data_IF_843970029227
#
_entry.id   IF_843970029227
#
_cell.length_a   1.000
_cell.length_b   1.000
_cell.length_c   1.000
_cell.angle_alpha   90.00
_cell.angle_beta   90.00
_cell.angle_gamma   90.00
#
_symmetry.space_group_name_H-M   'P 1'
#
loop_
_entity.id
_entity.type
_entity.pdbx_description
1 polymer ?
#
# COMPACT_ATOMS: atom_id res chain seq x y z
N UNK A 1 -0.21 -0.91 5.86
CA UNK A 1 0.16 -0.02 6.72
C UNK A 1 0.19 1.21 5.73
N UNK A 2 -0.31 1.26 4.62
CA UNK A 2 -0.44 2.85 3.90
C UNK A 2 -1.72 3.06 4.48
N UNK A 3 -3.06 2.13 4.37
CA UNK A 3 -4.05 2.45 5.05
C UNK A 3 -4.04 3.28 6.33
N UNK A 4 -3.11 3.12 7.22
CA UNK A 4 -3.36 3.86 8.71
C UNK A 4 -2.88 5.39 7.96
N UNK A 5 -1.88 5.95 7.15
CA UNK A 5 -1.72 7.16 6.61
C UNK A 5 -2.61 7.88 5.75
N UNK A 6 -3.51 7.10 4.99
CA UNK A 6 -4.64 7.16 4.45
C UNK A 6 -5.55 7.54 5.26
N UNK A 7 -6.49 7.01 5.93
CA UNK A 7 -6.60 7.32 7.17
C UNK A 7 -6.63 8.71 8.16
N UNK A 8 -5.66 8.67 8.33
CA UNK A 8 -5.53 10.05 9.15
C UNK A 8 -4.98 11.31 8.21
N UNK A 9 -5.06 11.29 7.28
CA UNK A 9 -5.08 11.86 6.24
C UNK A 9 -6.80 12.31 5.65
N UNK A 10 -7.47 11.30 5.49
CA UNK A 10 -8.67 11.47 5.21
C UNK A 10 -9.48 12.28 6.62
N UNK A 11 -9.47 11.30 7.42
CA UNK A 11 -9.51 12.26 9.09
C UNK A 11 -9.78 13.88 8.93
N UNK A 12 -8.45 14.55 8.71
CA UNK A 12 -8.25 16.20 8.38
C UNK A 12 -8.53 16.26 6.92
N UNK A 13 -9.61 16.01 6.66
CA UNK A 13 -10.31 16.08 5.07
C UNK A 13 -9.49 16.41 4.11
N UNK A 14 -7.79 15.71 4.00
CA UNK A 14 -7.09 15.97 3.03
C UNK A 14 -7.56 15.51 2.05
N UNK A 15 -7.40 15.50 0.36
CA UNK A 15 -7.77 14.41 -0.79
C UNK A 15 -6.23 13.57 -0.72
N UNK A 16 -6.54 12.69 -1.10
CA UNK A 16 -5.59 11.07 -1.00
C UNK A 16 -5.63 10.66 -2.05
N UNK A 17 -4.68 10.67 -2.89
CA UNK A 17 -4.21 9.71 -4.01
C UNK A 17 -3.26 8.97 -3.53
N UNK A 18 -3.31 7.69 -4.43
CA UNK A 18 -2.55 6.83 -4.07
C UNK A 18 -1.55 6.34 -5.56
N UNK A 19 -0.31 6.26 -5.62
CA UNK A 19 0.10 6.14 -6.78
C UNK A 19 1.28 4.13 -6.72
N UNK A 20 0.80 4.00 -7.52
CA UNK A 20 1.12 2.30 -8.03
C UNK A 20 2.66 2.61 -9.11
N UNK A 21 3.46 2.17 -8.98
CA UNK A 21 4.57 1.54 -9.65
C UNK A 21 4.59 -0.27 -9.99
N UNK A 22 4.22 -0.36 -11.23
CA UNK A 22 3.68 -1.70 -11.31
C UNK A 22 5.36 -2.65 -11.45
N UNK A 23 6.05 -1.76 -12.21
CA UNK A 23 7.29 -2.37 -12.87
C UNK A 23 8.64 -1.54 -12.06
N UNK A 24 8.64 -1.60 -10.53
CA UNK A 24 9.44 -0.46 -9.77
C UNK A 24 10.78 -1.15 -9.88
N UNK A 25 11.19 -2.17 -10.62
CA UNK A 25 12.54 -2.56 -10.72
C UNK A 25 13.03 -2.12 -12.11
N UNK A 26 12.13 -1.32 -12.41
CA UNK A 26 12.55 -1.17 -14.18
C UNK A 26 12.71 0.45 -13.96
N UNK A 27 13.33 0.85 -14.79
CA UNK A 27 13.43 2.59 -15.58
C UNK A 27 12.20 2.79 -16.58
N UNK A 28 11.65 4.03 -17.02
CA UNK A 28 11.03 4.29 -17.73
C UNK A 28 11.13 3.82 -19.25
N UNK A 29 12.57 4.24 -19.49
CA UNK A 29 13.24 3.60 -20.48
C UNK A 29 13.32 2.38 -20.79
N UNK A 30 13.36 1.15 -20.14
CA UNK A 30 13.40 -0.26 -19.96
C UNK A 30 12.39 -0.78 -20.08
N UNK A 31 11.01 0.15 -19.40
CA UNK A 31 9.42 -0.30 -19.52
C UNK A 31 9.17 0.15 -21.21
N UNK A 32 9.61 1.01 -22.08
CA UNK A 32 9.75 1.35 -23.13
C UNK A 32 10.14 0.58 -24.29
N UNK A 33 11.22 0.02 -23.57
CA UNK A 33 11.75 -0.91 -24.71
C UNK A 33 11.51 -2.62 -24.60
N UNK A 34 11.15 -2.75 -23.47
CA UNK A 34 10.18 -3.89 -23.33
C UNK A 34 8.78 -4.08 -24.35
N UNK A 35 7.81 -2.72 -23.72
CA UNK A 35 7.06 -2.80 -24.94
C UNK A 35 6.98 -2.32 -26.34
N UNK A 36 8.56 -2.02 -26.98
CA UNK A 36 8.79 -1.84 -28.24
C UNK A 36 9.15 -3.94 -28.64
N UNK A 37 9.70 -3.97 -27.70
CA UNK A 37 9.97 -5.53 -28.36
C UNK A 37 8.78 -5.94 -28.24
N UNK A 38 7.99 -5.74 -26.99
CA UNK A 38 6.16 -6.47 -27.42
C UNK A 38 5.70 -6.70 -28.86
N UNK A 39 5.96 -4.92 -29.53
CA UNK A 39 5.10 -4.92 -30.78
C UNK A 39 5.77 -5.62 -31.40
N UNK A 40 7.09 -5.28 -31.73
CA UNK A 40 7.71 -5.76 -32.81
C UNK A 40 7.49 -7.45 -33.13
N UNK A 41 7.80 -8.25 -31.31
CA UNK A 41 7.03 -9.91 -31.77
C UNK A 41 5.74 -10.05 -31.40
N UNK A 42 4.84 -9.12 -31.79
CA UNK A 42 3.65 -8.87 -31.72
C UNK A 42 2.90 -8.45 -32.82
N UNK A 43 3.48 -8.08 -33.88
CA UNK A 43 3.02 -7.33 -35.17
C UNK A 43 1.42 -7.89 -35.87
N UNK A 44 0.80 -7.69 -35.53
CA UNK A 44 -0.62 -7.76 -36.13
C UNK A 44 -1.34 -8.04 -35.41
N UNK A 45 -0.90 -8.22 -33.82
CA UNK A 45 -1.74 -8.62 -32.87
C UNK A 45 -2.66 -7.35 -32.47
N UNK A 46 -3.56 -7.41 -31.64
CA UNK A 46 -3.98 -6.04 -30.57
C UNK A 46 -3.35 -6.02 -30.13
N UNK A 47 -3.69 -4.49 -29.14
CA UNK A 47 -2.79 -3.65 -28.06
C UNK A 47 -3.20 -4.78 -26.82
N UNK A 48 -4.49 -5.47 -26.50
CA UNK A 48 -4.38 -6.43 -25.50
C UNK A 48 -3.52 -7.49 -25.68
N UNK A 49 -3.81 -8.37 -26.70
CA UNK A 49 -3.14 -9.16 -26.94
C UNK A 49 -1.45 -9.33 -26.33
N UNK A 50 -0.91 -8.19 -26.90
CA UNK A 50 0.89 -7.20 -26.66
C UNK A 50 0.89 -7.74 -24.98
N UNK A 51 -0.04 -7.00 -24.29
CA UNK A 51 -0.32 -7.07 -22.67
C UNK A 51 0.16 -8.57 -22.25
N UNK A 52 0.11 -9.47 -22.93
CA UNK A 52 -0.54 -11.17 -22.70
C UNK A 52 0.54 -11.42 -21.93
N UNK A 53 1.10 -12.06 -20.33
CA UNK A 53 1.79 -12.28 -19.69
C UNK A 53 2.73 -10.79 -19.05
N UNK A 54 2.70 -9.93 -19.52
CA UNK A 54 3.05 -8.68 -19.25
C UNK A 54 2.51 -8.51 -17.55
N UNK A 55 0.73 -8.52 -17.62
CA UNK A 55 0.48 -8.32 -16.48
C UNK A 55 -1.02 -9.13 -16.33
N UNK A 56 -1.96 -9.04 -15.69
CA UNK A 56 -3.17 -9.81 -15.57
C UNK A 56 -3.78 -8.80 -16.89
N UNK A 57 -5.10 -9.61 -17.58
CA UNK A 57 -5.63 -9.02 -18.38
C UNK A 57 -6.24 -7.75 -17.89
N UNK A 58 -7.14 -7.97 -16.93
CA UNK A 58 -7.83 -7.15 -16.08
C UNK A 58 -7.48 -5.76 -15.95
N UNK A 59 -5.94 -6.35 -15.81
CA UNK A 59 -4.82 -4.98 -15.70
C UNK A 59 -4.61 -4.55 -16.45
N UNK A 60 -4.35 -4.72 -17.52
CA UNK A 60 -4.00 -4.47 -18.95
C UNK A 60 -4.72 -3.84 -19.51
N UNK A 61 -6.19 -4.30 -19.57
CA UNK A 61 -6.81 -3.58 -20.12
C UNK A 61 -7.54 -2.29 -19.73
N UNK A 62 -7.44 -2.18 -18.05
CA UNK A 62 -7.62 -1.01 -17.58
C UNK A 62 -6.64 0.15 -17.83
N UNK A 63 -4.96 -0.27 -17.61
CA UNK A 63 -3.96 0.29 -17.89
C UNK A 63 -4.05 1.15 -19.58
N UNK A 64 -4.45 0.15 -20.66
CA UNK A 64 -4.50 0.46 -21.77
C UNK A 64 -5.92 1.94 -21.95
N UNK A 65 -6.98 1.27 -21.27
CA UNK A 65 -8.35 2.23 -21.38
C UNK A 65 -7.72 3.83 -21.23
N UNK A 66 -6.59 3.84 -19.73
CA UNK A 66 -6.30 4.84 -18.89
C UNK A 66 -5.60 5.97 -19.58
N UNK A 67 -4.76 4.79 -20.73
CA UNK A 67 -3.96 5.78 -21.95
C UNK A 67 -4.85 6.53 -23.35
N UNK A 68 -5.79 5.84 -22.97
CA UNK A 68 -6.54 6.81 -23.75
C UNK A 68 -6.44 5.81 -25.04
N UNK A 69 -5.72 4.44 -25.14
CA UNK A 69 -5.72 3.62 -26.33
C UNK A 69 -6.95 2.71 -26.72
N UNK A 70 -7.22 2.34 -27.73
CA UNK A 70 -8.27 0.99 -28.03
C UNK A 70 -7.66 -0.20 -27.59
N UNK A 71 -7.82 -1.14 -26.92
CA UNK A 71 -7.49 -2.24 -26.57
C UNK A 71 -7.76 -3.10 -28.18
N UNK A 72 -7.86 -2.91 -29.05
CA UNK A 72 -8.39 -3.70 -30.28
C UNK A 72 -7.83 -2.90 -31.40
N UNK A 73 -7.02 -1.88 -31.14
CA UNK A 73 -6.72 -1.60 -31.97
C UNK A 73 -4.88 -2.27 -32.35
N UNK A 74 -4.64 -2.47 -34.05
CA UNK A 74 -3.23 -3.20 -34.05
C UNK A 74 -2.17 -2.64 -33.62
N UNK A 75 -1.44 -3.26 -32.57
CA UNK A 75 -0.51 -2.91 -31.80
C UNK A 75 0.41 -2.18 -32.69
N UNK A 76 0.82 -2.28 -33.68
CA UNK A 76 1.75 -1.40 -34.54
C UNK A 76 1.53 -0.04 -34.90
N UNK A 77 0.33 0.11 -35.16
CA UNK A 77 -0.52 1.48 -34.83
C UNK A 77 0.35 2.62 -33.74
N UNK A 78 0.56 2.06 -32.67
CA UNK A 78 1.17 2.85 -31.61
C UNK A 78 2.01 3.74 -31.53
N UNK A 79 2.04 5.00 -31.57
CA UNK A 79 2.79 5.77 -31.66
C UNK A 79 3.77 6.23 -30.23
N UNK A 80 5.15 6.59 -30.53
CA UNK A 80 5.51 7.58 -29.05
C UNK A 80 5.01 7.81 -28.24
N UNK A 81 4.24 8.45 -28.54
CA UNK A 81 3.42 9.55 -27.38
C UNK A 81 2.32 8.31 -26.56
N UNK A 82 2.19 7.34 -27.74
CA UNK A 82 1.21 6.27 -26.94
C UNK A 82 1.53 5.63 -26.00
N UNK A 83 3.11 5.03 -26.36
CA UNK A 83 4.02 4.72 -25.31
C UNK A 83 4.57 5.37 -24.40
N UNK A 84 4.35 6.58 -24.12
CA UNK A 84 4.94 7.38 -22.72
C UNK A 84 3.65 6.95 -22.04
N UNK A 85 2.45 7.18 -22.43
CA UNK A 85 0.99 7.55 -21.98
C UNK A 85 1.13 5.93 -21.47
N UNK A 86 1.43 4.58 -22.01
CA UNK A 86 0.99 3.60 -21.44
C UNK A 86 1.95 3.36 -20.16
N UNK A 87 3.35 3.70 -20.76
CA UNK A 87 4.53 3.76 -19.41
C UNK A 87 4.34 4.55 -18.21
N UNK A 88 3.88 5.90 -18.26
CA UNK A 88 3.18 6.51 -17.47
C UNK A 88 2.26 5.80 -16.53
N UNK A 89 1.32 5.29 -17.04
CA UNK A 89 0.11 4.78 -16.62
C UNK A 89 0.72 3.37 -15.83
N UNK A 90 1.89 2.55 -16.27
CA UNK A 90 2.39 1.91 -15.85
C UNK A 90 3.25 2.14 -14.12
N UNK A 91 4.17 2.75 -14.39
CA UNK A 91 4.65 3.41 -13.54
C UNK A 91 4.16 4.23 -12.43
N UNK A 92 3.24 4.95 -12.96
CA UNK A 92 2.59 6.17 -12.01
C UNK A 92 0.82 6.05 -12.09
N UNK A 93 0.14 4.96 -11.80
CA UNK A 93 -0.96 4.13 -11.52
C UNK A 93 -1.12 5.13 -10.84
N UNK A 94 -2.22 6.15 -10.97
CA UNK A 94 -2.95 6.80 -9.84
C UNK A 94 -4.24 6.53 -9.22
N UNK A 95 -4.69 6.70 -8.30
CA UNK A 95 -5.95 6.16 -8.15
C UNK A 95 -6.23 7.13 -6.51
N UNK A 96 -7.79 7.69 -6.43
CA UNK A 96 -7.88 8.64 -5.38
C UNK A 96 -8.70 7.36 -4.75
N UNK A 97 -8.23 8.13 -3.44
CA UNK A 97 -8.64 6.96 -2.13
C UNK A 97 -9.69 7.87 -1.42
N UNK A 98 -10.96 7.59 -1.23
CA UNK A 98 -12.27 8.31 -1.01
C UNK A 98 -12.66 7.99 0.67
N UNK A 99 -12.09 6.50 1.01
CA UNK A 99 -12.63 6.20 2.24
C UNK A 99 -11.36 5.01 2.47
N UNK A 100 -11.51 4.51 4.10
CA UNK A 100 -10.91 3.18 4.49
C UNK A 100 -12.23 2.57 4.74
N UNK A 101 -12.01 1.11 5.00
CA UNK A 101 -12.87 0.72 5.66
C UNK A 101 -13.22 0.68 7.01
N UNK A 102 -13.80 0.32 7.68
CA UNK A 102 -14.41 0.35 9.55
C UNK A 102 -13.84 -0.68 9.84
N UNK A 103 -13.29 -0.05 11.36
CA UNK A 103 -12.69 -0.43 12.10
C UNK A 103 -13.29 -2.27 12.68
N UNK A 104 -14.19 -2.45 12.12
CA UNK A 104 -14.53 -3.85 11.92
C UNK A 104 -13.49 -4.81 11.25
N UNK A 105 -13.13 -4.52 10.16
CA UNK A 105 -12.19 -4.55 9.55
C UNK A 105 -10.69 -4.59 9.65
N UNK A 106 -10.45 -4.18 10.49
CA UNK A 106 -9.41 -3.84 10.68
C UNK A 106 -8.53 -4.67 11.51
N UNK A 107 -7.22 -4.84 10.70
CA UNK A 107 -6.18 -5.68 11.28
C UNK A 107 -5.47 -5.42 13.11
N UNK A 108 -5.42 -4.13 12.76
CA UNK A 108 -4.54 -3.45 14.02
C UNK A 108 -5.47 -2.34 13.93
N UNK A 109 -5.61 -1.64 15.40
CA UNK A 109 -5.52 -0.77 16.05
C UNK A 109 -4.04 0.35 15.95
N UNK A 110 -4.66 1.53 15.42
CA UNK A 110 -3.24 2.66 15.49
C UNK A 110 -4.11 3.98 16.30
N UNK A 111 -3.31 4.12 17.62
CA UNK A 111 -3.77 4.76 18.89
C UNK A 111 -4.28 3.50 19.86
N UNK A 112 -4.55 4.28 21.21
CA UNK A 112 -4.26 3.81 22.48
C UNK A 112 -3.79 4.44 23.89
N UNK A 113 -3.99 4.33 24.93
CA UNK A 113 -2.61 4.88 25.94
C UNK A 113 -1.79 5.45 25.67
N UNK A 114 -1.31 6.53 25.77
CA UNK A 114 -0.10 7.35 25.24
C UNK A 114 0.51 6.92 26.06
N UNK A 115 1.75 6.57 25.09
CA UNK A 115 3.31 6.16 25.72
C UNK A 115 3.90 6.49 26.58
N UNK A 116 3.37 8.11 26.46
CA UNK A 116 4.05 9.08 27.35
C UNK A 116 3.73 9.22 28.68
N UNK A 117 2.77 8.48 29.10
CA UNK A 117 1.42 8.00 30.29
C UNK A 117 2.11 7.08 31.05
N UNK A 118 2.63 6.29 30.60
CA UNK A 118 3.53 4.78 30.43
C UNK A 118 4.53 5.02 31.46
N UNK A 119 5.29 4.13 32.21
CA UNK A 119 6.36 3.67 32.64
C UNK A 119 6.84 2.92 31.50
N UNK A 120 8.08 3.02 30.82
CA UNK A 120 8.68 2.57 29.54
C UNK A 120 9.55 1.24 30.46
N UNK A 121 9.55 0.91 31.37
CA UNK A 121 10.61 -0.29 32.22
C UNK A 121 9.60 -0.74 33.10
N UNK A 122 8.44 -0.17 33.74
CA UNK A 122 7.70 -1.29 34.35
C UNK A 122 5.98 -1.27 33.33
N UNK A 123 6.20 -0.36 32.58
CA UNK A 123 4.61 -0.50 32.25
C UNK A 123 3.27 -0.09 33.20
N UNK A 124 3.98 0.71 33.80
CA UNK A 124 2.87 1.19 35.00
C UNK A 124 2.56 2.60 34.43
N UNK A 125 1.13 2.94 34.61
CA UNK A 125 0.69 4.18 34.61
C UNK A 125 1.31 5.48 35.36
N UNK A 126 1.79 6.58 34.97
CA UNK A 126 2.30 7.53 35.71
C UNK A 126 1.22 8.72 36.28
N UNK A 127 0.08 8.02 36.16
CA UNK A 127 -1.33 8.86 36.08
C UNK A 127 -1.47 8.57 37.51
N UNK A 128 -1.82 7.01 37.49
CA UNK A 128 -2.29 6.24 38.41
C UNK A 128 -1.34 4.77 38.71
N UNK A 129 -0.92 4.98 40.27
CA UNK A 129 -0.19 4.10 40.99
C UNK A 129 -0.93 2.82 41.21
N UNK A 130 -0.02 1.41 40.66
CA UNK A 130 -0.68 -0.08 40.62
C UNK A 130 -1.56 -0.31 39.27
N UNK A 131 -1.91 0.35 38.34
CA UNK A 131 -2.43 0.59 36.99
C UNK A 131 -1.32 -0.11 36.12
N UNK A 132 -1.30 -1.07 35.78
CA UNK A 132 0.03 -1.34 34.49
C UNK A 132 -1.14 -1.78 32.81
N UNK A 133 -0.42 -1.43 31.88
CA UNK A 133 -1.30 -1.52 30.70
C UNK A 133 -0.61 -2.37 30.22
N UNK A 134 -0.74 -2.87 29.01
CA UNK A 134 -0.30 -3.68 27.50
C UNK A 134 -0.52 -4.28 27.10
N UNK A 135 0.00 -4.63 25.65
CA UNK A 135 -0.93 -5.06 24.44
C UNK A 135 -1.17 -4.07 23.60
N UNK A 136 -2.48 -4.17 22.43
CA UNK A 136 -2.47 -3.11 21.71
C UNK A 136 -3.40 -2.08 22.51
N UNK A 137 -4.15 -2.21 23.46
CA UNK A 137 -4.55 -1.00 24.51
C UNK A 137 -3.35 0.32 24.73
N UNK A 138 -2.32 -0.32 24.73
CA UNK A 138 -1.31 0.70 24.45
C UNK A 138 -0.71 1.41 23.18
N UNK A 139 -0.96 3.04 22.87
CA UNK A 139 -0.36 3.64 21.59
C UNK A 139 1.14 2.98 20.65
N UNK A 140 0.80 1.51 20.73
CA UNK A 140 2.19 0.96 19.52
C UNK A 140 1.56 -0.26 18.80
N UNK A 141 1.58 -0.02 17.40
CA UNK A 141 1.21 -0.66 16.68
C UNK A 141 2.76 -0.89 15.48
N UNK A 142 2.44 -2.56 15.19
CA UNK A 142 3.88 -2.68 14.49
C UNK A 142 3.06 -3.04 12.96
N UNK A 143 4.45 -3.28 12.38
CA UNK A 143 3.98 -3.75 10.96
C UNK A 143 3.62 -5.11 10.52
N UNK A 144 2.28 -5.59 9.71
CA UNK A 144 1.87 -7.17 9.31
C UNK A 144 3.43 -8.07 9.35
N UNK A 145 3.28 -9.63 9.92
CA UNK A 145 4.56 -10.08 10.41
C UNK A 145 4.75 -10.56 11.77
N UNK A 146 3.75 -10.24 12.50
CA UNK A 146 3.83 -10.93 13.88
C UNK A 146 4.47 -9.60 15.08
N UNK A 147 4.69 -8.48 14.52
CA UNK A 147 5.24 -7.81 15.74
C UNK A 147 4.23 -7.25 16.74
N UNK A 148 3.13 -7.05 16.39
CA UNK A 148 1.77 -6.21 17.29
C UNK A 148 1.90 -7.88 18.44
N UNK A 149 1.92 -9.55 18.16
CA UNK A 149 2.05 -9.89 18.81
C UNK A 149 2.97 -9.94 19.55
N UNK A 150 4.06 -10.02 19.22
CA UNK A 150 5.33 -9.85 19.88
C UNK A 150 5.74 -8.67 20.94
N UNK A 151 4.73 -7.47 20.78
CA UNK A 151 4.67 -7.10 21.38
C UNK A 151 4.01 -7.18 22.70
N UNK A 152 2.52 -7.61 22.45
CA UNK A 152 1.83 -8.13 23.47
C UNK A 152 2.42 -9.09 24.51
N UNK A 153 3.09 -9.80 23.86
CA UNK A 153 3.65 -11.12 24.59
C UNK A 153 4.88 -10.03 25.42
N UNK A 154 5.89 -9.35 25.26
CA UNK A 154 6.90 -8.92 25.72
C UNK A 154 6.41 -7.62 26.76
N UNK A 155 5.07 -6.80 26.12
CA UNK A 155 4.51 -6.02 27.32
C UNK A 155 3.72 -6.81 28.40
N UNK A 156 2.93 -7.78 28.25
CA UNK A 156 2.59 -8.35 28.95
C UNK A 156 3.39 -8.95 30.45
N UNK A 157 4.36 -9.58 29.71
CA UNK A 157 5.52 -10.17 30.55
C UNK A 157 6.13 -8.69 31.57
N UNK A 158 6.44 -7.66 31.33
CA UNK A 158 7.34 -6.44 31.81
C UNK A 158 5.92 -6.00 33.17
N UNK A 159 5.04 -6.09 32.60
CA UNK A 159 3.55 -5.22 33.22
C UNK A 159 3.07 -6.67 34.54
N UNK A 160 3.37 -7.86 33.93
CA UNK A 160 2.91 -9.08 34.83
C UNK A 160 4.05 -9.11 35.87
N UNK A 161 5.19 -8.96 35.57
CA UNK A 161 6.53 -9.26 36.67
C UNK A 161 6.56 -7.78 37.61
N UNK A 162 6.61 -6.78 36.90
CA UNK A 162 6.23 -5.41 37.64
C UNK A 162 5.07 -5.31 38.40
N UNK A 163 3.83 -5.63 38.21
CA UNK A 163 3.11 -5.84 39.03
C UNK A 163 2.94 -6.93 40.51
N UNK A 164 3.42 -7.72 40.13
CA UNK A 164 3.49 -8.38 41.35
C UNK A 164 4.74 -8.12 42.09
N UNK A 165 5.59 -7.48 41.56
CA UNK A 165 6.93 -7.02 42.87
C UNK A 165 6.29 -5.30 43.76
#
# INVERSE_FOLDING_TARGET
QISRFVAKALDKKNNVKLIIDFLSDKTKNEVIDILKYRITYGKGKLVEDMMIGLFNNKLSYVMILKSNIDPAMICDKLEHKDLEKLVDNIKQFTMAIIDTNSFDNAQVTAGGVSTTEINENTLESKITKGLYLSGELVDVDGTCGGYNLQWAWSSGYVAGTSAWN
#
